data_IF_294958454729
#
_entry.id   IF_294958454729
#
_cell.length_a   1.000
_cell.length_b   1.000
_cell.length_c   1.000
_cell.angle_alpha   90.00
_cell.angle_beta   90.00
_cell.angle_gamma   90.00
#
_symmetry.space_group_name_H-M   'P 1'
#
loop_
_entity.id
_entity.type
_entity.pdbx_description
1 polymer ?
#
# COMPACT_ATOMS: atom_id res chain seq x y z
N UNK A 1 -6.72 1.02 13.72
CA UNK A 1 -6.32 -0.37 13.26
C UNK A 1 -7.26 -1.19 13.24
N UNK A 2 -7.99 -1.64 11.77
CA UNK A 2 -9.20 -2.33 11.92
C UNK A 2 -8.57 -3.85 10.85
N UNK A 3 -9.76 -5.04 10.75
CA UNK A 3 -8.94 -6.03 11.54
C UNK A 3 -8.48 -6.74 9.66
N UNK A 4 -7.40 -7.13 10.13
CA UNK A 4 -6.42 -8.39 9.56
C UNK A 4 -7.30 -9.67 9.00
N UNK A 5 -8.73 -9.54 8.87
CA UNK A 5 -9.43 -11.00 8.65
C UNK A 5 -11.30 -10.58 8.06
N UNK A 6 -11.02 -10.39 6.64
CA UNK A 6 -12.07 -10.45 5.98
C UNK A 6 -12.38 -11.49 5.36
N UNK A 7 -13.44 -12.06 5.87
CA UNK A 7 -13.79 -13.64 5.35
C UNK A 7 -13.00 -14.88 5.35
N UNK A 8 -11.98 -15.36 6.25
CA UNK A 8 -11.64 -16.04 6.66
C UNK A 8 -10.72 -16.64 5.35
N UNK A 9 -10.18 -16.39 4.31
CA UNK A 9 -9.61 -16.10 2.93
C UNK A 9 -8.20 -16.22 2.86
N UNK A 10 -7.87 -15.65 4.04
CA UNK A 10 -6.26 -15.15 3.97
C UNK A 10 -6.02 -13.87 2.90
N UNK A 11 -6.65 -13.33 2.64
CA UNK A 11 -6.45 -12.32 1.51
C UNK A 11 -6.38 -10.91 2.65
N UNK A 12 -5.30 -10.07 2.45
CA UNK A 12 -5.49 -9.27 2.94
C UNK A 12 -5.64 -7.72 2.44
N UNK A 13 -6.74 -6.81 2.01
CA UNK A 13 -7.04 -5.92 1.74
C UNK A 13 -6.69 -4.94 2.89
N UNK A 14 -5.88 -3.73 2.72
CA UNK A 14 -5.85 -2.67 3.16
C UNK A 14 -5.66 -1.27 2.39
N UNK A 15 -7.01 -0.53 2.63
CA UNK A 15 -7.33 1.06 2.44
C UNK A 15 -6.77 1.63 3.41
N UNK A 16 -6.11 2.65 2.64
CA UNK A 16 -5.31 4.12 3.41
C UNK A 16 -5.36 5.18 3.46
N UNK A 17 -6.16 6.16 3.51
CA UNK A 17 -6.82 7.69 3.17
C UNK A 17 -5.83 8.30 4.50
N UNK A 18 -5.03 9.52 4.33
CA UNK A 18 -4.70 10.53 4.60
C UNK A 18 -4.77 12.35 4.28
N UNK A 19 -5.26 12.98 5.04
CA UNK A 19 -5.80 14.64 4.38
C UNK A 19 -5.11 15.36 5.32
N UNK A 20 -4.21 15.86 4.86
CA UNK A 20 -3.79 17.73 5.17
C UNK A 20 -4.21 18.48 4.98
N UNK A 21 -3.57 19.59 5.41
CA UNK A 21 -4.18 21.41 5.43
C UNK A 21 -3.61 21.31 3.85
N UNK A 22 -2.24 20.87 2.97
CA UNK A 22 -1.63 20.82 1.83
C UNK A 22 -1.76 19.70 0.93
N UNK A 23 -1.53 18.22 1.80
CA UNK A 23 -1.37 17.17 0.47
C UNK A 23 -2.57 16.48 1.20
N UNK A 24 -2.95 15.76 -0.12
CA UNK A 24 -4.10 14.76 0.02
C UNK A 24 -3.32 13.20 -0.30
N UNK A 25 -3.25 12.04 0.26
CA UNK A 25 -2.53 10.89 0.16
C UNK A 25 -3.93 9.54 0.10
N UNK A 26 -3.96 8.89 -0.85
CA UNK A 26 -4.78 7.57 -0.85
C UNK A 26 -3.93 6.13 -1.28
N UNK A 27 -3.87 5.16 -0.63
CA UNK A 27 -3.15 4.21 -1.25
C UNK A 27 -4.70 2.87 -1.10
N UNK A 28 -4.39 2.23 -1.38
CA UNK A 28 -5.30 0.59 -1.73
C UNK A 28 -4.10 -0.36 -1.91
N UNK A 29 -3.98 -1.34 -1.25
CA UNK A 29 -2.96 -2.11 -1.39
C UNK A 29 -4.07 -3.68 -0.82
N UNK A 30 -3.53 -4.47 -1.82
CA UNK A 30 -4.08 -5.95 -1.53
C UNK A 30 -3.36 -6.45 -1.82
N UNK A 31 -3.25 -8.07 -0.55
CA UNK A 31 -1.64 -8.73 -0.36
C UNK A 31 -2.72 -10.30 -0.12
N UNK A 32 -2.44 -10.91 -1.26
CA UNK A 32 -3.02 -12.29 -1.78
C UNK A 32 -1.70 -13.59 -0.97
N UNK A 33 -1.48 -13.64 0.57
CA UNK A 33 -0.69 -14.85 1.23
C UNK A 33 -0.62 -15.93 0.24
N UNK A 34 -1.91 -16.47 -0.33
CA UNK A 34 -2.11 -17.83 -1.01
C UNK A 34 -1.77 -18.02 -2.44
N UNK A 35 -1.01 -17.23 -2.95
CA UNK A 35 -1.14 -17.02 -4.52
C UNK A 35 -0.09 -18.56 -5.05
N UNK A 36 0.20 -18.66 -4.85
CA UNK A 36 1.08 -20.08 -4.83
C UNK A 36 1.29 -20.95 -3.87
N UNK A 37 1.45 -22.39 -3.36
CA UNK A 37 1.21 -23.34 -2.50
C UNK A 37 2.35 -23.29 -1.78
N UNK A 38 3.76 -23.16 -1.80
CA UNK A 38 4.83 -22.16 -1.78
C UNK A 38 4.86 -21.20 -0.71
N UNK A 39 4.06 -20.66 -0.20
CA UNK A 39 3.43 -19.53 0.45
C UNK A 39 4.06 -18.12 0.03
N UNK A 40 4.13 -18.20 -1.11
CA UNK A 40 4.78 -17.00 -1.79
C UNK A 40 3.73 -16.00 -2.31
N UNK A 41 3.63 -14.85 -1.43
CA UNK A 41 2.65 -13.88 -1.38
C UNK A 41 3.20 -12.67 -2.30
N UNK A 42 2.12 -12.85 -3.03
CA UNK A 42 1.90 -11.31 -3.98
C UNK A 42 0.70 -10.75 -3.78
N UNK A 43 1.44 -9.17 -3.71
CA UNK A 43 0.30 -8.09 -3.54
C UNK A 43 0.90 -6.76 -4.42
N UNK A 44 -0.22 -6.13 -4.74
CA UNK A 44 -0.64 -5.64 -5.79
C UNK A 44 -0.98 -4.08 -4.76
N UNK A 45 0.05 -2.40 -5.07
CA UNK A 45 -0.45 -1.64 -4.22
C UNK A 45 -0.78 -0.44 -5.26
N UNK A 46 -2.01 0.49 -4.97
CA UNK A 46 -2.38 1.51 -6.32
C UNK A 46 -2.05 2.24 -5.26
N UNK A 47 -1.71 3.86 -5.40
CA UNK A 47 -0.88 5.01 -4.72
C UNK A 47 -1.42 6.27 -5.10
N UNK A 48 -1.90 7.27 -4.73
CA UNK A 48 -2.44 8.23 -5.28
C UNK A 48 -1.32 9.49 -4.34
N UNK A 49 -1.20 10.16 -4.46
CA UNK A 49 -0.67 11.90 -3.40
C UNK A 49 -0.76 12.84 -4.43
N UNK A 50 -2.17 13.85 -4.34
CA UNK A 50 -2.28 15.22 -4.40
C UNK A 50 -1.70 16.29 -3.50
N UNK A 51 -0.82 17.18 -3.99
CA UNK A 51 -0.27 18.12 -3.33
C UNK A 51 -1.26 19.21 -4.15
N UNK A 52 -1.84 19.65 -2.89
CA UNK A 52 -2.51 21.46 -2.80
C UNK A 52 -1.95 22.49 -2.01
N UNK A 53 -0.62 23.41 -2.78
CA UNK A 53 0.20 24.33 -1.99
C UNK A 53 -1.10 25.60 -1.96
N UNK A 54 -2.12 25.55 -2.40
CA UNK A 54 -2.89 26.71 -2.52
C UNK A 54 -3.38 26.83 -0.96
N UNK A 55 -3.43 25.76 0.06
CA UNK A 55 -3.97 26.23 1.53
C UNK A 55 -2.81 26.51 2.39
N UNK A 56 -1.52 26.67 1.73
CA UNK A 56 -0.46 27.65 2.74
C UNK A 56 -0.47 28.96 2.78
N UNK A 57 -0.48 29.73 3.50
CA UNK A 57 -0.99 31.05 3.33
C UNK A 57 0.40 31.81 2.94
N UNK A 58 1.48 30.79 2.14
CA UNK A 58 2.72 31.54 1.39
C UNK A 58 2.71 30.86 0.29
N UNK A 59 2.21 31.33 -0.83
CA UNK A 59 1.57 31.10 -2.29
C UNK A 59 2.54 31.39 -3.24
N UNK A 60 4.21 31.25 -3.20
CA UNK A 60 4.93 31.27 -4.98
C UNK A 60 4.57 30.49 -5.79
N UNK A 61 4.07 29.50 -5.39
CA UNK A 61 3.70 28.39 -6.45
C UNK A 61 2.42 28.10 -6.25
N UNK A 62 1.74 28.38 -7.44
CA UNK A 62 0.45 27.81 -7.46
C UNK A 62 0.62 25.94 -8.28
N UNK A 63 1.40 25.29 -8.29
CA UNK A 63 1.24 24.13 -8.92
C UNK A 63 0.59 23.20 -8.06
N UNK A 64 -0.77 22.40 -8.88
CA UNK A 64 -1.11 21.17 -7.96
C UNK A 64 -0.32 20.30 -8.50
N UNK A 65 0.65 19.24 -7.87
CA UNK A 65 1.15 18.15 -8.54
C UNK A 65 -0.05 16.67 -7.87
N UNK A 66 -0.26 15.84 -8.62
CA UNK A 66 -1.05 15.20 -8.47
C UNK A 66 -0.01 13.90 -9.43
N UNK A 67 0.09 12.87 -8.60
CA UNK A 67 1.21 11.64 -8.36
C UNK A 67 -0.03 10.35 -7.96
N UNK A 68 -0.12 9.13 -9.10
CA UNK A 68 -0.62 7.99 -9.26
C UNK A 68 0.51 7.32 -9.76
N UNK A 69 0.33 6.05 -8.66
CA UNK A 69 1.50 4.97 -9.20
C UNK A 69 0.65 4.02 -8.71
N UNK A 70 1.19 2.51 -9.37
CA UNK A 70 1.20 1.10 -9.05
C UNK A 70 1.84 0.34 -9.21
N UNK A 71 1.94 -0.30 -8.54
CA UNK A 71 3.07 -1.43 -8.33
C UNK A 71 2.31 -2.77 -7.86
N UNK A 72 3.25 -3.60 -8.01
CA UNK A 72 3.39 -4.84 -7.68
C UNK A 72 4.31 -5.86 -6.76
N UNK A 73 4.16 -6.12 -5.44
CA UNK A 73 4.98 -6.34 -4.78
C UNK A 73 5.12 -8.08 -4.32
N UNK A 74 6.34 -8.75 -4.66
CA UNK A 74 6.33 -10.37 -4.61
C UNK A 74 7.05 -11.17 -3.33
N UNK A 75 6.48 -11.17 -1.89
CA UNK A 75 7.04 -11.64 -0.68
C UNK A 75 7.73 -13.05 -1.14
N UNK A 76 8.48 -13.48 -1.11
CA UNK A 76 8.54 -15.40 -1.20
C UNK A 76 9.40 -15.44 0.12
N UNK A 77 8.92 -16.10 1.35
CA UNK A 77 9.25 -16.09 2.43
C UNK A 77 10.20 -17.60 2.34
N UNK A 78 11.20 -16.77 2.38
CA UNK A 78 13.01 -17.27 2.50
C UNK A 78 12.43 -18.48 3.86
N UNK A 79 12.02 -19.41 3.88
CA UNK A 79 12.57 -20.43 4.60
C UNK A 79 13.62 -21.15 4.15
N UNK A 80 14.74 -20.47 5.56
CA UNK A 80 16.30 -21.31 5.35
C UNK A 80 15.52 -22.92 6.14
N UNK A 81 15.63 -23.15 5.35
CA UNK A 81 15.76 -24.99 5.64
C UNK A 81 17.04 -25.22 5.91
N UNK A 82 17.62 -24.82 6.76
CA UNK A 82 18.99 -25.22 7.80
C UNK A 82 18.05 -26.32 9.60
N UNK A 83 17.43 -27.46 8.39
CA UNK A 83 17.76 -28.70 9.46
C UNK A 83 18.93 -29.01 9.86
N UNK A 84 19.28 -29.32 10.69
CA UNK A 84 19.74 -31.03 11.47
C UNK A 84 20.20 -30.67 12.71
N UNK A 85 19.41 -31.51 13.87
CA UNK A 85 20.43 -32.29 14.97
C UNK A 85 18.98 -31.90 16.29
#
# INVERSE_FOLDING_TARGET
RFPSNLFGTGKSAALRASRSKTTLNGSLSFTDPYFTADGVSLGYDVYGKAFDPRKASTSIKQYKTTTAGAGIRMSVPVTEYDGVN
#
